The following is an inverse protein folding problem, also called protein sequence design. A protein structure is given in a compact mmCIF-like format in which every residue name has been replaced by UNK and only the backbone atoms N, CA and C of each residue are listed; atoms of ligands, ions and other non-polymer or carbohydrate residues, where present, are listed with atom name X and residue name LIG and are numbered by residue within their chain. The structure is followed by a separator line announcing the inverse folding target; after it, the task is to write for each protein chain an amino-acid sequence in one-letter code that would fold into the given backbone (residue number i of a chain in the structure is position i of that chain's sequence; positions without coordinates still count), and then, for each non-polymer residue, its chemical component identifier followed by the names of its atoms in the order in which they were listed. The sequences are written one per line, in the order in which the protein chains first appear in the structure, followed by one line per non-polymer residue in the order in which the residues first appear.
data_IF_039465469889
#
_entry.id   IF_039465469889
#
_cell.length_a   1.000
_cell.length_b   1.000
_cell.length_c   1.000
_cell.angle_alpha   90.00
_cell.angle_beta   90.00
_cell.angle_gamma   90.00
#
_symmetry.space_group_name_H-M   'P 1'
#
loop_
_entity.id
_entity.type
_entity.pdbx_description
1 polymer ?
#
# COMPACT_ATOMS: atom_id res chain seq x y z
N UNK A 1 6.50 -26.68 25.46
CA UNK A 1 7.05 -27.84 23.70
C UNK A 1 5.76 -27.03 22.81
N UNK A 2 5.70 -26.46 22.39
CA UNK A 2 4.79 -26.08 21.36
C UNK A 2 5.18 -25.68 19.67
N UNK A 3 5.13 -26.69 19.13
CA UNK A 3 5.65 -26.74 17.66
C UNK A 3 4.50 -26.97 16.70
N UNK A 4 4.56 -26.04 16.05
CA UNK A 4 3.34 -25.40 14.94
C UNK A 4 2.87 -24.16 14.35
N UNK A 5 3.99 -23.96 13.89
CA UNK A 5 4.63 -23.46 12.98
C UNK A 5 4.36 -23.69 11.90
N UNK A 6 2.70 -23.28 11.37
CA UNK A 6 2.15 -23.67 10.20
C UNK A 6 2.64 -22.05 9.20
N UNK A 7 3.85 -22.81 8.43
CA UNK A 7 4.13 -22.38 7.25
C UNK A 7 3.44 -21.48 6.43
N UNK A 8 2.65 -20.70 6.11
CA UNK A 8 1.73 -20.26 4.96
C UNK A 8 2.61 -20.92 4.01
N UNK A 9 2.68 -21.82 3.38
CA UNK A 9 2.89 -22.13 1.82
C UNK A 9 1.91 -21.07 1.25
N UNK A 10 2.94 -20.11 0.20
CA UNK A 10 2.25 -19.43 -0.26
C UNK A 10 1.97 -20.11 -1.77
N UNK A 11 0.60 -19.96 -2.49
CA UNK A 11 0.46 -20.71 -3.80
C UNK A 11 2.27 -19.80 -4.54
N UNK A 12 2.39 -20.56 -5.19
CA UNK A 12 3.54 -20.03 -6.48
C UNK A 12 2.87 -19.89 -7.73
N UNK A 13 2.33 -18.52 -7.62
CA UNK A 13 1.36 -18.58 -8.91
C UNK A 13 2.82 -17.99 -10.24
N UNK A 14 2.70 -19.29 -10.85
CA UNK A 14 3.57 -19.70 -11.87
C UNK A 14 3.78 -18.39 -13.20
N UNK A 15 3.57 -17.03 -12.69
CA UNK A 15 3.42 -16.26 -13.98
C UNK A 15 3.32 -15.07 -12.87
N UNK A 16 4.69 -13.98 -12.60
CA UNK A 16 4.89 -13.10 -11.65
C UNK A 16 3.64 -11.97 -11.91
N UNK A 17 2.62 -12.07 -11.59
CA UNK A 17 1.49 -11.11 -11.49
C UNK A 17 2.40 -10.08 -10.23
N UNK A 18 2.24 -9.04 -10.66
CA UNK A 18 2.47 -7.67 -9.19
C UNK A 18 1.53 -7.60 -8.46
N UNK A 19 2.07 -7.78 -7.85
CA UNK A 19 1.19 -7.87 -6.48
C UNK A 19 1.01 -5.78 -6.37
N UNK A 20 0.01 -5.43 -5.97
CA UNK A 20 -0.63 -4.38 -6.01
C UNK A 20 -1.72 -4.48 -4.45
N UNK A 21 -0.91 -3.17 -3.80
CA UNK A 21 -1.25 -3.02 -2.75
C UNK A 21 -2.12 -1.30 -2.42
N UNK A 22 -3.65 -1.54 -2.36
CA UNK A 22 -4.86 -0.29 -2.48
C UNK A 22 -4.86 -0.09 -1.22
N UNK A 23 -5.01 0.93 -0.74
CA UNK A 23 -5.21 1.67 0.60
C UNK A 23 -6.81 2.30 0.67
N UNK A 24 -7.69 2.01 1.42
CA UNK A 24 -9.44 2.71 1.94
C UNK A 24 -8.96 3.73 2.59
N UNK A 25 -9.41 5.00 2.85
CA UNK A 25 -9.85 5.73 4.00
C UNK A 25 -10.78 5.53 4.69
N UNK A 26 -11.61 4.08 4.57
CA UNK A 26 -12.83 3.56 5.44
C UNK A 26 -14.09 3.78 4.44
N UNK A 27 -13.93 4.80 3.40
CA UNK A 27 -15.04 4.72 2.37
C UNK A 27 -15.19 3.71 1.38
N UNK A 28 -15.46 2.69 1.52
CA UNK A 28 -15.68 1.55 0.24
C UNK A 28 -15.97 0.05 0.88
N UNK A 29 -16.32 -0.70 -0.26
CA UNK A 29 -16.98 -2.10 -0.08
C UNK A 29 -15.23 -2.76 -0.17
N UNK A 30 -14.71 -2.30 0.84
CA UNK A 30 -13.67 -3.19 1.23
C UNK A 30 -14.33 -4.63 1.59
N UNK A 31 -13.51 -6.14 1.18
CA UNK A 31 -13.74 -7.03 2.13
C UNK A 31 -14.21 -6.59 3.43
N UNK A 32 -15.28 -7.50 4.40
CA UNK A 32 -15.51 -7.20 5.50
C UNK A 32 -14.45 -7.98 6.25
N UNK A 33 -14.47 -7.30 7.51
CA UNK A 33 -13.19 -8.34 8.45
C UNK A 33 -13.19 -9.68 8.25
N UNK A 34 -14.22 -10.48 7.98
CA UNK A 34 -14.24 -11.58 7.59
C UNK A 34 -13.67 -12.53 6.64
N UNK A 35 -13.21 -11.68 5.73
CA UNK A 35 -13.02 -11.71 4.61
C UNK A 35 -11.45 -11.05 4.23
N UNK A 36 -10.58 -11.01 5.34
CA UNK A 36 -9.58 -10.19 5.09
C UNK A 36 -8.22 -11.68 5.66
N UNK A 37 -8.63 -12.82 4.68
CA UNK A 37 -7.52 -13.29 4.11
C UNK A 37 -6.63 -12.32 3.35
N UNK A 38 -5.19 -11.99 3.86
CA UNK A 38 -4.06 -11.69 3.31
C UNK A 38 -4.06 -12.61 1.81
N UNK A 39 -4.61 -12.43 0.74
CA UNK A 39 -4.71 -12.86 -0.60
C UNK A 39 -4.89 -12.02 -1.35
N UNK A 40 -3.75 -11.86 -2.29
CA UNK A 40 -4.12 -11.29 -3.26
C UNK A 40 -5.59 -11.33 -4.08
N UNK A 41 -6.47 -10.47 -4.89
CA UNK A 41 -7.69 -10.99 -5.40
C UNK A 41 -7.18 -11.44 -6.69
N UNK A 42 -8.41 -12.26 -7.63
CA UNK A 42 -8.15 -12.28 -8.82
C UNK A 42 -6.67 -11.41 -9.79
N UNK A 43 -7.12 -10.16 -9.39
CA UNK A 43 -6.03 -8.93 -10.32
C UNK A 43 -4.51 -9.09 -9.10
N UNK A 44 -4.47 -9.50 -8.73
CA UNK A 44 -3.43 -9.30 -7.60
C UNK A 44 -3.27 -8.20 -6.35
N UNK A 45 -4.32 -7.59 -6.53
CA UNK A 45 -4.39 -6.46 -5.46
C UNK A 45 -4.73 -7.20 -4.15
N UNK A 46 -4.25 -6.43 -3.49
CA UNK A 46 -4.06 -6.80 -1.69
C UNK A 46 -4.12 -5.56 -0.91
N UNK A 47 -5.54 -5.55 0.01
CA UNK A 47 -6.50 -4.51 1.17
C UNK A 47 -5.94 -4.26 2.08
N UNK A 48 -5.67 -3.04 3.08
CA UNK A 48 -4.87 -2.82 4.32
C UNK A 48 -5.62 -1.70 4.92
N UNK A 49 -5.97 -2.17 5.88
CA UNK A 49 -6.44 -0.57 6.42
C UNK A 49 -6.04 0.00 7.46
N UNK A 50 -4.92 -0.58 8.00
CA UNK A 50 -3.88 0.21 8.65
C UNK A 50 -2.17 0.13 8.05
N UNK A 51 -1.25 0.98 9.12
CA UNK A 51 0.09 0.87 8.66
C UNK A 51 0.86 -0.48 9.06
N UNK A 52 0.61 -0.83 10.06
CA UNK A 52 0.65 -2.24 10.38
C UNK A 52 0.32 -3.69 9.44
N UNK A 53 -0.77 -3.48 8.56
CA UNK A 53 -0.54 -4.31 8.11
C UNK A 53 0.22 -4.00 6.55
N UNK A 54 0.33 -2.92 6.32
CA UNK A 54 1.02 -2.72 4.90
C UNK A 54 2.37 -3.22 5.22
N UNK A 55 3.14 -2.75 6.34
CA UNK A 55 4.51 -3.68 6.54
C UNK A 55 4.42 -4.61 6.66
N UNK A 56 3.58 -5.26 6.91
CA UNK A 56 3.32 -7.31 6.52
C UNK A 56 3.21 -7.90 5.34
N UNK A 57 2.35 -7.05 4.72
CA UNK A 57 2.04 -7.11 3.27
C UNK A 57 3.54 -6.76 2.10
N UNK A 58 3.84 -5.56 2.82
CA UNK A 58 5.56 -5.20 1.56
C UNK A 58 6.47 -6.17 1.86
N UNK A 59 6.11 -7.16 3.17
CA UNK A 59 7.64 -7.79 3.12
C UNK A 59 7.26 -9.21 3.25
N UNK A 60 6.06 -9.91 2.94
CA UNK A 60 5.13 -10.63 2.67
C UNK A 60 5.33 -11.13 1.16
N UNK A 61 5.03 -9.97 0.09
CA UNK A 61 4.43 -10.09 -1.34
C UNK A 61 5.39 -9.19 -2.51
N UNK A 62 6.22 -8.74 -1.39
CA UNK A 62 7.19 -7.70 -1.89
C UNK A 62 5.91 -6.80 -3.49
N UNK A 63 5.25 -6.17 -3.56
CA UNK A 63 4.34 -5.46 -4.44
C UNK A 63 5.07 -4.99 -5.08
N UNK A 64 4.89 -4.58 -6.33
CA UNK A 64 5.29 -3.57 -7.42
C UNK A 64 4.62 -1.65 -6.85
N UNK A 65 3.72 -1.87 -6.86
CA UNK A 65 3.37 -0.87 -6.23
C UNK A 65 2.16 -0.70 -5.48
N UNK A 66 1.71 0.29 -4.45
CA UNK A 66 1.64 0.52 -3.68
C UNK A 66 0.19 1.84 -4.02
N UNK A 67 -0.80 1.98 -3.31
CA UNK A 67 -1.29 3.00 -3.61
C UNK A 67 -2.37 3.35 -2.22
N UNK A 68 -2.29 4.97 -1.95
CA UNK A 68 -3.40 5.40 -1.07
C UNK A 68 -3.86 6.45 -0.84
N UNK A 69 -5.03 6.79 -0.61
CA UNK A 69 -5.06 8.42 0.16
C UNK A 69 -3.90 9.12 0.71
N UNK A 70 -3.91 10.20 0.01
CA UNK A 70 -2.80 11.27 0.37
C UNK A 70 -3.20 11.87 2.38
N UNK A 71 -4.69 11.76 2.50
CA UNK A 71 -4.72 11.68 4.19
C UNK A 71 -6.16 10.99 4.24
N UNK A 72 -5.66 9.97 5.25
CA UNK A 72 -6.82 9.31 5.56
C UNK A 72 -6.82 9.71 7.14
N UNK A 73 -7.86 8.93 7.73
CA UNK A 73 -8.20 9.53 9.35
C UNK A 73 -7.18 8.59 10.26
N UNK A 74 -6.76 7.65 10.19
CA UNK A 74 -5.55 6.78 10.45
C UNK A 74 -4.64 6.46 10.33
N UNK A 75 -4.38 7.61 9.40
CA UNK A 75 -2.96 7.76 9.04
C UNK A 75 -2.55 8.70 7.43
N UNK A 76 -1.52 9.38 7.53
CA UNK A 76 -1.16 10.00 6.19
C UNK A 76 0.09 9.49 5.05
N UNK A 77 0.05 10.20 3.63
CA UNK A 77 0.89 9.60 3.10
C UNK A 77 2.28 9.07 3.19
N UNK A 78 2.82 10.51 3.85
CA UNK A 78 3.98 10.69 4.30
C UNK A 78 4.40 9.34 5.84
N UNK A 79 3.94 9.60 6.89
CA UNK A 79 3.80 7.76 7.64
C UNK A 79 4.09 6.94 6.94
N UNK A 80 3.12 6.41 5.78
CA UNK A 80 3.11 5.42 4.59
C UNK A 80 4.52 5.30 3.80
N UNK A 81 5.00 6.65 3.38
CA UNK A 81 6.27 6.57 2.37
C UNK A 81 7.68 6.29 3.20
N UNK A 82 7.09 6.63 4.82
CA UNK A 82 8.64 6.30 5.72
C UNK A 82 8.48 4.52 6.33
N UNK A 83 7.61 3.98 6.41
CA UNK A 83 7.11 2.50 6.09
C UNK A 83 7.61 1.81 4.97
N UNK A 84 7.28 2.87 3.97
CA UNK A 84 7.71 1.99 2.82
C UNK A 84 9.09 1.89 2.71
N UNK A 85 9.76 3.09 3.05
CA UNK A 85 11.29 3.41 3.25
C UNK A 85 11.95 2.47 3.81
N UNK A 86 11.64 2.13 4.86
CA UNK A 86 11.85 1.19 6.26
C UNK A 86 12.16 -0.21 5.28
N UNK A 87 10.78 -0.58 4.92
CA UNK A 87 10.89 -2.05 4.46
C UNK A 87 11.65 -1.80 3.12
N UNK A 88 12.03 -1.14 2.78
CA UNK A 88 13.23 -1.40 1.97
C UNK A 88 12.22 -1.39 0.35
N UNK A 89 11.11 -0.68 0.21
CA UNK A 89 10.29 -1.80 -0.76
C UNK A 89 11.07 -0.37 -1.90
N UNK A 90 11.11 -1.01 -2.90
CA UNK A 90 11.63 -0.86 -4.24
C UNK A 90 11.02 -0.19 -5.62
N UNK A 91 9.41 -0.38 -5.59
CA UNK A 91 8.54 0.01 -6.68
C UNK A 91 8.12 1.14 -6.39
N UNK A 92 6.54 1.57 -6.98
CA UNK A 92 6.44 2.92 -7.22
C UNK A 92 4.95 3.15 -5.91
N UNK A 93 5.27 4.23 -5.65
CA UNK A 93 4.15 4.48 -4.19
C UNK A 93 3.40 5.61 -5.07
N UNK A 94 1.83 5.86 -4.69
CA UNK A 94 1.16 6.92 -5.43
C UNK A 94 0.06 6.87 -4.49
N UNK A 95 0.06 8.68 -4.18
CA UNK A 95 -0.43 8.91 -3.06
C UNK A 95 -1.90 9.91 -4.17
N UNK A 96 -2.91 9.67 -3.50
CA UNK A 96 -4.32 10.33 -3.90
C UNK A 96 -5.08 11.58 -3.16
N UNK A 97 -4.85 12.94 -3.70
CA UNK A 97 -5.61 13.46 -2.91
C UNK A 97 -6.76 14.58 -4.26
N UNK A 98 -7.36 14.84 -3.31
CA UNK A 98 -8.96 15.73 -4.07
C UNK A 98 -8.75 16.87 -3.68
N UNK A 99 -7.76 17.04 -2.87
CA UNK A 99 -7.25 18.51 -2.62
C UNK A 99 -5.93 19.27 -2.93
N UNK A 100 -5.98 20.21 -4.10
CA UNK A 100 -5.22 20.73 -4.96
C UNK A 100 -3.92 21.67 -3.92
N UNK A 101 -4.59 22.05 -2.91
CA UNK A 101 -3.81 23.00 -1.89
C UNK A 101 -3.08 22.14 -0.77
N UNK A 102 -3.61 21.01 -0.66
CA UNK A 102 -2.51 20.06 0.06
C UNK A 102 -1.38 19.10 -0.89
N UNK A 103 -1.46 19.11 -2.05
CA UNK A 103 -0.59 18.48 -2.81
C UNK A 103 1.01 19.18 -2.46
N UNK A 104 1.09 20.19 -2.98
CA UNK A 104 2.55 21.41 -3.25
C UNK A 104 3.03 21.24 -1.68
N UNK A 105 2.21 21.28 -0.50
CA UNK A 105 2.74 21.08 1.28
C UNK A 105 3.26 19.48 0.98
N UNK A 106 2.83 18.56 0.35
CA UNK A 106 3.33 16.93 1.07
C UNK A 106 4.54 16.77 0.06
N UNK A 107 4.36 17.81 -2.01
CA UNK A 107 5.81 17.31 -2.17
C UNK A 107 6.86 18.52 -1.58
N UNK A 108 6.46 18.93 -0.94
CA UNK A 108 7.96 19.78 -0.21
C UNK A 108 8.60 18.86 1.26
N UNK A 109 7.75 18.27 1.97
CA UNK A 109 7.61 17.32 3.00
C UNK A 109 8.19 15.82 2.62
N UNK A 110 7.89 15.54 1.16
CA UNK A 110 8.55 14.41 0.81
C UNK A 110 9.31 14.52 -0.10
N UNK A 111 9.76 16.05 -0.80
CA UNK A 111 11.55 16.37 -1.36
C UNK A 111 12.60 16.03 -0.20
N UNK A 112 12.12 16.31 0.66
CA UNK A 112 13.20 16.37 2.05
C UNK A 112 13.90 14.98 2.83
N UNK A 113 12.80 14.06 2.17
CA UNK A 113 12.84 12.59 2.08
C UNK A 113 13.56 11.79 1.24
N UNK A 114 14.38 11.00 1.03
CA UNK A 114 15.86 10.19 0.94
C UNK A 114 14.45 8.92 0.81
N UNK A 115 13.59 8.77 -0.29
CA UNK A 115 12.72 7.67 -0.28
C UNK A 115 13.53 6.47 -1.22
N UNK A 116 14.51 6.45 -1.94
CA UNK A 116 14.86 5.73 -2.83
C UNK A 116 14.21 4.30 -3.81
N UNK A 117 12.81 5.18 -3.31
CA UNK A 117 11.68 4.54 -4.66
C UNK A 117 10.81 5.76 -5.41
N UNK A 118 10.47 5.42 -6.19
CA UNK A 118 9.00 6.50 -6.98
C UNK A 118 8.33 6.85 -6.41
N UNK A 119 7.84 8.27 -6.05
CA UNK A 119 6.70 8.79 -5.00
C UNK A 119 6.01 9.69 -6.38
N UNK A 120 4.94 9.30 -6.27
CA UNK A 120 4.03 10.43 -7.31
C UNK A 120 2.68 10.73 -6.23
N UNK A 121 2.06 11.78 -6.31
CA UNK A 121 0.63 12.41 -6.37
C UNK A 121 -0.12 12.13 -7.17
N UNK A 122 -0.92 11.79 -7.46
CA UNK A 122 -2.02 11.46 -8.38
C UNK A 122 -3.52 11.89 -8.09
N UNK A 123 -3.98 12.93 -9.29
CA UNK A 123 -5.61 13.23 -8.79
C UNK A 123 -6.85 12.31 -8.66
N UNK A 124 -7.09 12.60 -8.20
CA UNK A 124 -8.49 11.05 -7.81
C UNK A 124 -8.82 10.43 -8.85
N UNK A 125 -9.54 11.41 -10.04
CA UNK A 125 -10.14 11.10 -11.02
C UNK A 125 -8.93 10.41 -12.26
N UNK A 126 -8.00 10.06 -11.76
CA UNK A 126 -7.12 9.15 -12.93
C UNK A 126 -6.80 7.44 -12.94
N UNK A 127 -7.35 7.16 -11.73
CA UNK A 127 -6.97 5.60 -11.83
C UNK A 127 -7.49 4.26 -11.95
N UNK A 128 -8.80 5.04 -12.94
CA UNK A 128 -9.67 4.02 -13.90
C UNK A 128 -9.33 4.60 -15.25
N UNK A 129 -7.84 5.08 -15.81
CA UNK A 129 -7.41 4.93 -17.29
C UNK A 129 -7.29 3.67 -17.32
#
# INVERSE_FOLDING_TARGET
MFTDSKVLQMPQTSGARKAVITLFAGFGPGPGPAEKAYKPDVEGRLWADDLAEIELMVRLYNPCEVISPLIAKNFDCIDLAQILQCCRFRGTYRAQSTSENVIPIVRDEIADLDLGFEFAILPEDRLLG
#
